data_IF_604405842762
#
_entry.id   IF_604405842762
#
_cell.length_a   1.000
_cell.length_b   1.000
_cell.length_c   1.000
_cell.angle_alpha   90.00
_cell.angle_beta   90.00
_cell.angle_gamma   90.00
#
_symmetry.space_group_name_H-M   'P 1'
#
loop_
_entity.id
_entity.type
_entity.pdbx_description
1 polymer ?
#
# COMPACT_ATOMS: atom_id res chain seq x y z
N UNK A 1 12.61 16.30 -1.61
CA UNK A 1 12.41 17.56 -2.07
C UNK A 1 12.68 17.28 -3.59
N UNK A 2 13.37 16.65 -3.70
CA UNK A 2 13.89 16.21 -5.55
C UNK A 2 12.82 15.60 -6.06
N UNK A 3 12.81 14.69 -5.44
CA UNK A 3 11.33 13.67 -6.34
C UNK A 3 9.62 14.17 -6.36
N UNK A 4 9.69 15.37 -5.03
CA UNK A 4 8.61 16.41 -5.52
C UNK A 4 8.65 16.99 -6.60
N UNK A 5 9.82 17.56 -6.46
CA UNK A 5 9.81 18.63 -7.99
C UNK A 5 9.38 17.63 -9.65
N UNK A 6 10.45 16.80 -9.58
CA UNK A 6 10.00 15.03 -10.66
C UNK A 6 8.69 15.06 -10.63
N UNK A 7 8.00 14.76 -10.00
CA UNK A 7 6.38 14.61 -9.89
C UNK A 7 5.73 15.89 -10.03
N UNK A 8 5.84 16.91 -10.02
CA UNK A 8 4.65 17.63 -10.15
C UNK A 8 5.43 18.15 -11.66
N UNK A 9 6.71 17.81 -12.33
CA UNK A 9 6.66 18.52 -13.36
C UNK A 9 6.60 17.34 -14.43
N UNK A 10 6.29 15.88 -14.03
CA UNK A 10 6.04 14.69 -15.21
C UNK A 10 4.31 15.45 -15.38
N UNK A 11 3.70 15.53 -13.73
CA UNK A 11 1.85 15.60 -13.99
C UNK A 11 1.82 17.28 -15.29
N UNK A 12 2.77 18.60 -14.94
CA UNK A 12 2.66 19.35 -15.42
C UNK A 12 3.01 19.06 -17.35
N UNK A 13 3.87 17.93 -17.33
CA UNK A 13 4.11 17.76 -18.75
C UNK A 13 2.84 16.82 -19.29
N UNK A 14 1.77 16.17 -18.66
CA UNK A 14 1.22 15.43 -18.67
C UNK A 14 -0.24 16.65 -18.67
N UNK A 15 -0.14 18.07 -18.55
CA UNK A 15 -0.69 18.67 -18.66
C UNK A 15 -1.80 19.23 -17.31
N UNK A 16 -1.36 18.41 -16.08
CA UNK A 16 -2.01 18.71 -14.94
C UNK A 16 -1.67 20.01 -14.44
N UNK A 17 -3.34 20.68 -13.59
CA UNK A 17 -2.61 21.88 -12.99
C UNK A 17 -2.36 22.02 -11.45
N UNK A 18 -1.75 23.09 -11.17
CA UNK A 18 -1.97 23.43 -9.22
C UNK A 18 -3.10 23.78 -9.28
N UNK A 19 -3.59 23.52 -8.18
CA UNK A 19 -5.32 23.85 -7.74
C UNK A 19 -5.19 24.91 -7.13
N UNK A 20 -6.08 25.72 -7.76
CA UNK A 20 -6.74 27.39 -7.11
C UNK A 20 -7.56 27.57 -6.52
N UNK A 21 -7.75 26.48 -5.87
CA UNK A 21 -9.25 26.54 -5.13
C UNK A 21 -8.95 26.70 -3.64
N UNK A 22 -8.39 28.20 -3.37
CA UNK A 22 -7.79 28.79 -1.88
C UNK A 22 -6.76 27.96 -1.19
N UNK A 23 -6.59 26.63 -1.71
CA UNK A 23 -5.86 25.64 -0.35
C UNK A 23 -4.54 26.70 -0.49
N UNK A 24 -3.84 26.79 -1.13
CA UNK A 24 -3.08 27.93 -0.70
C UNK A 24 -3.09 29.22 -0.12
N UNK A 25 -3.99 29.75 -0.05
CA UNK A 25 -4.42 31.41 0.86
C UNK A 25 -4.44 30.77 2.26
N UNK A 26 -3.43 31.50 3.03
CA UNK A 26 -3.55 31.63 4.39
C UNK A 26 -4.80 32.08 5.20
N UNK A 27 -5.08 32.13 5.99
CA UNK A 27 -6.35 32.74 6.92
C UNK A 27 -6.31 33.09 8.32
N UNK A 28 -6.39 33.96 8.70
CA UNK A 28 -6.80 34.53 10.23
C UNK A 28 -5.22 34.03 10.93
N UNK A 29 -4.11 34.45 10.39
CA UNK A 29 -2.88 34.44 11.09
C UNK A 29 -2.17 32.74 11.09
N UNK A 30 -2.74 31.91 10.64
CA UNK A 30 -2.48 30.81 10.32
C UNK A 30 -2.09 30.40 9.32
N UNK A 31 -0.81 29.15 9.10
CA UNK A 31 -0.74 28.56 7.61
C UNK A 31 -1.86 28.15 6.97
N UNK A 32 -1.60 28.33 5.68
CA UNK A 32 -2.20 27.72 4.68
C UNK A 32 -2.84 25.82 4.89
N UNK A 33 -3.57 25.67 4.37
CA UNK A 33 -4.07 23.73 4.18
C UNK A 33 -2.78 23.39 3.63
N UNK A 34 -1.89 24.07 2.56
CA UNK A 34 -0.96 23.91 1.53
C UNK A 34 0.14 23.99 2.40
N UNK A 35 0.62 24.84 2.98
CA UNK A 35 1.98 25.54 3.93
C UNK A 35 1.67 23.99 4.99
N UNK A 36 0.59 23.66 5.56
CA UNK A 36 0.40 22.79 6.33
C UNK A 36 0.92 21.27 6.09
N UNK A 37 0.59 20.98 4.56
CA UNK A 37 0.55 19.98 4.45
C UNK A 37 1.98 20.23 3.55
N UNK A 38 2.92 20.91 3.28
CA UNK A 38 4.10 21.22 2.72
C UNK A 38 4.96 20.85 4.06
N UNK A 39 4.38 21.29 5.13
CA UNK A 39 5.40 20.77 6.31
C UNK A 39 5.51 19.22 6.52
N UNK A 40 4.14 18.75 6.74
CA UNK A 40 3.70 17.33 6.71
C UNK A 40 4.73 16.58 6.17
N UNK A 41 4.73 16.57 5.17
CA UNK A 41 5.33 15.92 3.85
C UNK A 41 6.57 15.60 4.73
N UNK A 42 7.14 17.40 4.75
CA UNK A 42 8.99 17.55 5.15
C UNK A 42 9.58 16.82 6.52
N UNK A 43 8.60 17.00 7.70
CA UNK A 43 8.59 16.53 8.88
C UNK A 43 8.61 14.99 8.54
N UNK A 44 7.82 14.34 8.05
CA UNK A 44 7.71 12.79 7.77
C UNK A 44 9.29 12.15 6.79
N UNK A 45 9.02 12.78 5.83
CA UNK A 45 10.60 12.21 4.64
C UNK A 45 11.38 12.66 5.39
N UNK A 46 11.28 13.81 6.69
CA UNK A 46 13.18 13.91 7.50
C UNK A 46 13.70 12.55 8.40
N UNK A 47 12.06 11.94 8.89
CA UNK A 47 12.30 10.84 9.96
C UNK A 47 11.99 9.57 9.48
N UNK A 48 12.11 9.36 7.89
CA UNK A 48 11.95 8.24 7.55
C UNK A 48 13.11 7.53 7.42
N UNK A 49 12.99 5.97 8.18
CA UNK A 49 14.28 5.59 8.31
C UNK A 49 14.32 4.67 7.10
N UNK A 50 13.73 4.45 6.20
CA UNK A 50 13.55 3.65 5.17
C UNK A 50 13.35 4.54 3.66
N UNK A 51 14.62 4.92 3.33
CA UNK A 51 15.24 6.07 1.97
C UNK A 51 14.49 5.01 0.97
N UNK A 52 14.17 4.36 0.46
CA UNK A 52 12.66 3.88 -0.28
C UNK A 52 11.93 4.48 -0.04
N UNK A 53 11.54 5.33 0.70
CA UNK A 53 9.87 5.87 0.65
C UNK A 53 10.01 7.28 0.37
N UNK A 54 11.06 7.73 0.61
CA UNK A 54 11.55 9.40 0.10
C UNK A 54 10.60 9.80 -1.49
N UNK A 55 10.66 9.05 -2.00
CA UNK A 55 10.00 9.01 -3.42
C UNK A 55 8.47 9.40 -3.45
N UNK A 56 8.08 8.39 -2.99
CA UNK A 56 6.79 8.09 -2.62
C UNK A 56 5.91 9.34 -1.93
N UNK A 57 6.68 9.67 -1.01
CA UNK A 57 6.24 10.89 -0.03
C UNK A 57 6.43 12.17 -0.94
N UNK A 58 7.66 12.60 -1.62
CA UNK A 58 7.33 13.19 -2.63
C UNK A 58 6.54 13.26 -3.57
N UNK A 59 5.73 12.25 -4.31
CA UNK A 59 4.83 11.90 -5.08
C UNK A 59 3.72 12.40 -4.44
N UNK A 60 3.69 11.88 -3.08
CA UNK A 60 2.22 12.33 -2.61
C UNK A 60 2.10 13.91 -2.21
N UNK A 61 3.35 14.73 -1.93
CA UNK A 61 2.79 15.89 -2.04
C UNK A 61 2.80 17.15 -3.48
N UNK A 62 3.47 15.85 -4.62
CA UNK A 62 3.15 16.43 -6.10
C UNK A 62 1.79 16.66 -6.49
N UNK A 63 0.82 15.01 -6.06
CA UNK A 63 -0.49 14.62 -6.33
C UNK A 63 -1.46 15.96 -5.49
N UNK A 64 -1.02 15.60 -4.07
CA UNK A 64 -2.19 16.41 -3.39
C UNK A 64 -2.25 18.18 -4.32
N UNK A 65 -1.16 18.76 -4.57
CA UNK A 65 -0.84 19.86 -5.43
C UNK A 65 -1.56 20.56 -6.12
N UNK A 66 -1.78 19.20 -6.88
CA UNK A 66 -2.44 19.29 -8.16
C UNK A 66 -4.36 18.39 -8.67
N UNK A 67 -4.34 18.18 -7.31
CA UNK A 67 -5.78 17.81 -6.86
C UNK A 67 -6.43 18.16 -6.44
N UNK A 68 -7.50 18.82 -6.81
CA UNK A 68 -8.42 20.09 -5.68
C UNK A 68 -9.85 19.68 -4.99
N UNK A 69 -10.12 18.19 -5.52
CA UNK A 69 -10.89 17.57 -5.23
C UNK A 69 -10.61 17.07 -3.90
N UNK A 70 -9.21 16.82 -3.43
CA UNK A 70 -8.58 15.98 -2.10
C UNK A 70 -8.61 17.57 -1.07
N UNK A 71 -9.61 17.15 0.13
CA UNK A 71 -9.67 17.76 1.34
C UNK A 71 -8.36 17.80 1.99
N UNK A 72 -8.44 18.78 3.11
CA UNK A 72 -6.87 18.96 3.51
C UNK A 72 -6.93 17.81 4.62
N UNK A 73 -8.54 17.11 5.34
CA UNK A 73 -8.39 16.32 6.40
C UNK A 73 -7.72 15.06 5.22
N UNK A 74 -8.38 14.73 4.19
CA UNK A 74 -7.85 13.47 3.52
C UNK A 74 -6.22 13.50 3.39
N UNK A 75 -6.02 14.60 3.12
CA UNK A 75 -4.15 14.78 2.70
C UNK A 75 -3.47 14.54 3.99
N UNK A 76 -4.00 14.94 5.50
CA UNK A 76 -3.10 14.63 6.84
C UNK A 76 -3.67 12.86 7.01
N UNK A 77 -4.50 12.19 6.69
CA UNK A 77 -4.56 11.32 6.67
C UNK A 77 -3.78 10.84 5.77
N UNK A 78 -3.87 10.53 4.70
CA UNK A 78 -2.90 10.29 3.77
C UNK A 78 -1.02 10.16 3.65
N UNK A 79 -0.66 11.14 4.45
CA UNK A 79 0.36 11.81 5.08
C UNK A 79 0.81 10.57 6.03
N UNK A 80 -0.31 10.80 7.38
CA UNK A 80 0.46 10.16 8.54
C UNK A 80 -0.09 8.72 8.20
N UNK A 81 -0.86 8.41 7.42
CA UNK A 81 -0.97 6.73 6.93
C UNK A 81 0.44 6.26 6.12
N UNK A 82 0.77 6.73 5.17
CA UNK A 82 2.02 6.39 4.02
C UNK A 82 3.53 6.64 4.97
N UNK A 83 3.22 7.69 6.31
CA UNK A 83 4.48 7.73 6.83
C UNK A 83 4.75 6.40 8.11
N UNK A 84 3.31 6.07 8.44
CA UNK A 84 3.32 4.91 9.55
C UNK A 84 3.91 3.57 8.89
N UNK A 85 2.93 3.57 7.60
CA UNK A 85 3.02 2.02 6.62
C UNK A 85 4.85 2.06 6.53
N UNK A 86 5.67 0.28 6.57
CA UNK A 86 6.27 -0.18 6.22
C UNK A 86 6.82 -0.19 4.57
N UNK A 87 8.33 0.13 4.07
CA UNK A 87 8.34 -0.27 2.50
C UNK A 87 8.02 -1.74 1.67
N UNK A 88 7.72 -3.02 2.57
CA UNK A 88 6.94 -3.72 2.54
C UNK A 88 5.63 -3.32 2.55
N UNK A 89 5.10 -2.57 3.49
CA UNK A 89 3.86 -2.64 3.47
C UNK A 89 2.73 -1.38 2.23
N UNK A 90 4.16 -1.07 1.38
CA UNK A 90 3.83 0.10 0.37
C UNK A 90 3.83 -0.93 -0.83
N UNK A 91 4.70 -1.89 -0.63
CA UNK A 91 4.55 -3.03 -2.20
C UNK A 91 3.43 -3.79 -2.08
N UNK A 92 3.16 -4.06 -0.95
CA UNK A 92 1.72 -4.92 -0.64
C UNK A 92 0.91 -4.06 -1.04
N UNK A 93 0.59 -3.09 -1.43
CA UNK A 93 -0.46 -2.02 -1.33
C UNK A 93 0.28 -2.01 -3.10
N UNK A 94 1.13 -1.72 -3.85
CA UNK A 94 1.43 -1.71 -4.81
C UNK A 94 1.22 -3.43 -5.96
N UNK A 95 1.35 -4.44 -4.66
CA UNK A 95 1.05 -5.80 -5.59
C UNK A 95 -0.43 -5.90 -5.76
N UNK A 96 -1.40 -5.74 -4.22
CA UNK A 96 -2.76 -5.57 -4.47
C UNK A 96 -3.21 -5.18 -5.98
N UNK A 97 -2.97 -3.74 -5.77
CA UNK A 97 -3.63 -2.75 -6.71
C UNK A 97 -2.95 -3.40 -8.18
N UNK A 98 -2.01 -4.27 -8.94
CA UNK A 98 -1.58 -4.70 -9.90
C UNK A 98 -2.02 -6.01 -9.77
N UNK A 99 -2.62 -6.67 -9.51
CA UNK A 99 -2.50 -7.70 -9.09
C UNK A 99 -2.86 -8.85 -10.10
N UNK A 100 -4.11 -8.58 -10.98
CA UNK A 100 -3.35 -8.93 -12.22
C UNK A 100 -2.20 -9.67 -12.59
N UNK A 101 -1.05 -8.34 -12.82
CA UNK A 101 0.32 -8.64 -13.11
C UNK A 101 0.64 -10.08 -12.62
N UNK A 102 0.13 -10.67 -11.73
CA UNK A 102 1.21 -11.90 -10.36
C UNK A 102 0.04 -13.09 -10.43
N UNK A 103 0.76 -13.92 -10.35
CA UNK A 103 0.06 -15.45 -9.83
C UNK A 103 0.26 -14.79 -7.73
N UNK A 104 -0.71 -14.85 -7.57
CA UNK A 104 -1.14 -14.87 -6.17
C UNK A 104 -2.10 -16.13 -6.19
N UNK A 105 -2.03 -16.97 -6.76
CA UNK A 105 -3.20 -18.56 -6.39
C UNK A 105 -2.61 -19.54 -4.90
N UNK A 106 -3.20 -19.44 -4.36
CA UNK A 106 -2.92 -20.57 -3.19
C UNK A 106 -2.10 -19.81 -2.36
N UNK A 107 -1.96 -18.90 -2.48
CA UNK A 107 -1.47 -18.27 -0.83
C UNK A 107 -2.03 -17.71 -0.14
N UNK A 108 -2.19 -18.42 1.27
CA UNK A 108 -3.56 -18.07 2.36
C UNK A 108 -2.89 -17.25 3.45
N UNK A 109 -3.31 -16.10 3.31
CA UNK A 109 -2.58 -15.02 3.93
C UNK A 109 -3.07 -15.25 5.59
N UNK A 110 -1.99 -15.24 6.72
CA UNK A 110 -1.42 -15.77 7.83
C UNK A 110 -1.52 -16.87 8.13
N UNK A 111 -1.11 -17.32 7.05
CA UNK A 111 -0.71 -19.28 7.23
C UNK A 111 0.09 -19.59 6.52
N UNK A 112 0.82 -20.32 7.27
CA UNK A 112 2.38 -21.03 7.08
C UNK A 112 3.27 -20.21 7.43
N UNK A 113 4.55 -20.65 8.18
CA UNK A 113 5.67 -19.79 7.93
C UNK A 113 6.91 -21.08 7.24
N UNK A 114 7.44 -20.12 6.27
CA UNK A 114 8.49 -21.06 5.70
C UNK A 114 9.82 -20.33 5.87
N UNK A 115 9.71 -19.30 6.16
CA UNK A 115 11.00 -18.19 6.69
C UNK A 115 10.46 -17.08 7.55
N UNK A 116 11.66 -16.41 8.08
CA UNK A 116 11.34 -15.06 8.86
C UNK A 116 10.73 -14.20 8.21
N UNK A 117 11.51 -13.77 6.82
CA UNK A 117 10.84 -13.46 5.53
C UNK A 117 9.40 -12.94 5.36
N UNK A 118 8.98 -14.47 5.30
CA UNK A 118 7.19 -14.65 4.86
C UNK A 118 6.86 -14.59 6.21
N UNK A 119 7.21 -15.08 7.56
CA UNK A 119 6.06 -14.61 8.58
C UNK A 119 6.16 -13.09 8.57
N UNK A 120 7.25 -12.86 8.71
CA UNK A 120 7.08 -11.04 8.34
C UNK A 120 5.91 -10.28 7.34
N UNK A 121 6.24 -10.76 6.31
CA UNK A 121 5.04 -10.47 5.11
C UNK A 121 3.56 -10.63 5.17
N UNK A 122 3.51 -12.05 5.75
CA UNK A 122 1.86 -12.01 6.55
C UNK A 122 1.58 -11.49 7.35
N UNK A 123 2.69 -10.91 8.87
CA UNK A 123 1.96 -10.43 9.54
C UNK A 123 1.65 -8.97 8.98
N UNK A 124 2.37 -8.41 7.90
CA UNK A 124 2.40 -7.09 7.38
C UNK A 124 1.04 -6.95 6.89
N UNK A 125 0.44 -8.18 5.88
CA UNK A 125 -0.35 -8.00 5.11
C UNK A 125 -2.01 -7.74 5.94
N UNK A 126 -1.60 -8.81 7.54
CA UNK A 126 -2.79 -8.89 7.88
C UNK A 126 -3.03 -7.83 9.20
N UNK A 127 -1.99 -6.87 9.36
CA UNK A 127 -2.24 -5.28 9.28
C UNK A 127 -2.52 -4.55 8.68
N UNK A 128 -2.57 -4.73 7.59
CA UNK A 128 -3.14 -3.89 6.90
C UNK A 128 -4.95 -4.57 5.92
N UNK A 129 -5.23 -5.26 6.83
CA UNK A 129 -6.71 -6.22 6.45
C UNK A 129 -7.53 -5.87 7.34
N UNK A 130 -8.63 -6.18 7.37
CA UNK A 130 -10.21 -5.81 8.13
C UNK A 130 -9.37 -6.06 9.92
N UNK A 131 -8.56 -6.55 10.38
CA UNK A 131 -8.15 -6.53 11.67
C UNK A 131 -7.37 -5.33 12.19
N UNK A 132 -7.02 -4.72 11.43
CA UNK A 132 -5.72 -3.69 11.18
C UNK A 132 -6.16 -2.49 10.01
N UNK A 133 -5.41 -2.23 9.90
CA UNK A 133 -5.82 -0.60 8.74
C UNK A 133 -7.04 -0.70 7.82
N UNK A 134 -7.53 -1.68 7.69
CA UNK A 134 -8.60 -1.82 6.43
C UNK A 134 -8.64 -1.62 5.21
N UNK A 135 -7.67 -1.34 4.83
CA UNK A 135 -7.22 -0.22 3.71
C UNK A 135 -7.19 -1.31 2.55
N UNK A 136 -7.12 -2.79 2.55
CA UNK A 136 -7.65 -3.77 1.99
C UNK A 136 -7.65 -4.92 2.56
N UNK A 137 -8.39 -6.32 1.79
CA UNK A 137 -9.05 -7.07 2.23
C UNK A 137 -9.66 -7.76 1.16
N UNK A 138 -10.55 -9.50 1.31
CA UNK A 138 -11.16 -9.89 0.61
C UNK A 138 -12.69 -9.60 1.07
N UNK A 139 -13.73 -10.11 -0.03
CA UNK A 139 -15.21 -10.42 0.28
C UNK A 139 -15.04 -11.34 1.13
N UNK A 140 -15.64 -11.33 2.14
CA UNK A 140 -16.34 -12.26 2.86
C UNK A 140 -17.02 -13.89 1.85
N UNK A 141 -16.36 -15.15 2.32
CA UNK A 141 -16.92 -16.24 1.98
C UNK A 141 -18.19 -16.96 2.61
N UNK A 142 -19.23 -17.14 1.63
CA UNK A 142 -20.77 -17.70 2.34
C UNK A 142 -20.22 -19.55 2.85
N UNK A 143 -20.72 -19.94 4.14
CA UNK A 143 -20.30 -21.50 4.05
C UNK A 143 -21.82 -21.92 3.46
N UNK A 144 -21.41 -23.34 2.23
CA UNK A 144 -22.45 -23.67 1.85
C UNK A 144 -23.48 -24.24 2.27
N UNK A 145 -23.64 -24.92 3.29
CA UNK A 145 -25.35 -25.14 3.67
C UNK A 145 -25.89 -24.07 4.79
N UNK A 146 -25.37 -23.18 5.13
CA UNK A 146 -25.69 -22.35 6.24
C UNK A 146 -26.08 -20.52 5.70
N UNK A 147 -24.70 -20.37 5.14
CA UNK A 147 -24.89 -19.02 4.01
C UNK A 147 -24.42 -17.95 5.31
N UNK A 148 -23.62 -18.57 6.00
CA UNK A 148 -22.76 -17.71 7.02
C UNK A 148 -21.58 -17.13 6.49
N UNK A 149 -21.47 -15.95 7.01
CA UNK A 149 -19.74 -14.92 6.28
C UNK A 149 -18.73 -15.60 7.20
N UNK A 150 -17.85 -16.04 6.17
CA UNK A 150 -16.08 -16.58 6.67
C UNK A 150 -15.34 -15.45 6.26
N UNK A 151 -14.10 -15.37 7.02
CA UNK A 151 -13.54 -14.45 6.76
C UNK A 151 -12.43 -15.29 5.35
N UNK A 152 -12.42 -14.31 4.08
CA UNK A 152 -11.66 -14.73 3.10
C UNK A 152 -9.90 -14.53 3.43
N UNK A 153 -9.48 -15.26 3.32
CA UNK A 153 -7.70 -15.08 3.58
C UNK A 153 -7.04 -15.22 2.45
N UNK A 154 -7.97 -15.69 1.36
CA UNK A 154 -7.50 -16.11 -0.16
C UNK A 154 -6.56 -14.72 -0.86
N UNK A 155 -5.31 -14.87 -0.85
CA UNK A 155 -4.69 -13.56 -1.64
C UNK A 155 -5.14 -13.13 -2.63
N UNK A 156 -5.48 -14.09 -3.69
CA UNK A 156 -5.97 -13.49 -4.89
C UNK A 156 -7.16 -13.08 -4.49
N UNK A 157 -8.25 -13.49 -4.32
CA UNK A 157 -9.19 -12.40 -3.85
C UNK A 157 -9.30 -11.24 -2.92
N UNK A 158 -8.08 -10.91 -2.50
CA UNK A 158 -7.78 -9.47 -1.99
C UNK A 158 -8.08 -8.06 -2.97
N UNK A 159 -8.55 -7.05 -2.43
CA UNK A 159 -8.78 -5.69 -3.07
C UNK A 159 -8.34 -4.73 -2.35
N UNK A 160 -7.71 -3.30 -2.90
CA UNK A 160 -7.78 -2.68 -1.96
C UNK A 160 -9.28 -2.09 -1.66
N UNK A 161 -9.15 -1.55 -0.76
CA UNK A 161 -10.34 -0.76 -0.04
C UNK A 161 -10.09 0.88 -0.87
N UNK A 162 -11.44 1.62 -0.57
CA UNK A 162 -11.19 3.42 -0.66
C UNK A 162 -9.89 3.90 -0.24
N UNK A 163 -9.33 3.42 1.20
CA UNK A 163 -7.85 3.94 1.74
C UNK A 163 -6.79 3.48 0.88
N UNK A 164 -6.76 2.36 0.92
CA UNK A 164 -5.91 1.77 -0.34
C UNK A 164 -6.05 1.81 -1.70
N UNK A 165 -6.95 2.32 -1.93
CA UNK A 165 -6.82 3.02 -3.60
C UNK A 165 -6.56 4.57 -3.94
N UNK A 166 -6.72 5.43 -2.42
CA UNK A 166 -6.32 6.53 -2.41
C UNK A 166 -4.51 6.20 -2.41
N UNK A 167 -4.10 5.56 -1.33
CA UNK A 167 -2.58 5.76 -0.86
C UNK A 167 -1.77 5.25 -2.55
N UNK A 168 -2.50 3.89 -3.01
CA UNK A 168 -1.78 3.11 -4.52
C UNK A 168 -2.07 4.36 -5.55
N UNK A 169 -2.96 5.42 -5.83
CA UNK A 169 -3.20 6.36 -6.68
C UNK A 169 -2.25 7.33 -6.29
N UNK A 170 -2.25 8.28 -5.05
CA UNK A 170 -1.49 9.21 -4.60
C UNK A 170 -0.43 9.02 -4.01
N UNK A 171 0.32 8.21 -3.52
CA UNK A 171 1.73 8.04 -3.51
C UNK A 171 2.59 7.36 -4.83
N UNK A 172 1.70 6.89 -5.60
CA UNK A 172 2.42 6.18 -6.85
C UNK A 172 3.03 5.17 -6.98
N UNK A 173 2.71 4.39 -5.99
CA UNK A 173 3.03 2.56 -5.31
C UNK A 173 3.11 2.15 -6.87
N UNK A 174 2.43 2.25 -7.79
CA UNK A 174 2.31 1.36 -8.89
C UNK A 174 3.29 1.38 -9.58
N UNK A 175 4.51 2.25 -9.53
CA UNK A 175 5.81 2.47 -10.15
C UNK A 175 6.86 1.21 -9.46
N UNK A 176 6.30 0.65 -8.29
CA UNK A 176 7.32 -0.41 -7.89
C UNK A 176 7.86 -1.05 -8.44
N UNK A 177 9.02 -1.62 -8.54
CA UNK A 177 9.57 -2.94 -9.63
C UNK A 177 9.29 -3.85 -9.38
N UNK A 178 8.29 -4.47 -10.35
CA UNK A 178 7.73 -5.96 -10.78
C UNK A 178 8.47 -6.99 -9.98
N UNK A 179 9.89 -7.24 -10.15
CA UNK A 179 10.61 -7.90 -9.56
C UNK A 179 10.81 -7.99 -7.85
N UNK A 180 10.72 -6.33 -7.36
CA UNK A 180 10.37 -6.52 -5.96
C UNK A 180 9.32 -6.87 -5.29
N UNK A 181 8.04 -7.18 -6.31
CA UNK A 181 7.05 -7.53 -5.93
C UNK A 181 7.17 -9.21 -6.28
N UNK A 182 7.49 -9.68 -6.76
CA UNK A 182 8.05 -10.96 -6.87
C UNK A 182 8.94 -11.45 -6.01
N UNK A 183 9.92 -10.75 -5.40
CA UNK A 183 10.31 -11.30 -4.02
C UNK A 183 10.05 -11.30 -3.00
N UNK A 184 8.75 -10.61 -3.23
CA UNK A 184 7.61 -10.84 -1.88
C UNK A 184 6.66 -12.25 -2.12
N UNK A 185 6.39 -12.20 -2.81
CA UNK A 185 5.00 -13.38 -2.91
C UNK A 185 6.03 -14.32 -2.74
N UNK A 186 6.94 -14.98 -3.43
CA UNK A 186 7.92 -15.59 -3.35
C UNK A 186 8.01 -16.43 -1.34
N UNK A 187 8.30 -15.07 -0.81
CA UNK A 187 8.44 -15.08 0.47
C UNK A 187 7.50 -15.70 1.68
N UNK A 188 5.76 -15.12 0.47
CA UNK A 188 4.24 -15.98 1.38
C UNK A 188 4.56 -17.20 1.01
N UNK A 189 4.95 -17.49 -0.29
CA UNK A 189 4.66 -19.11 -0.63
C UNK A 189 5.24 -20.08 0.13
N UNK A 190 4.10 -21.54 0.70
CA UNK A 190 4.62 -22.13 1.20
C UNK A 190 6.16 -23.08 0.91
N UNK A 191 7.59 -23.02 1.39
CA UNK A 191 8.61 -23.70 0.64
C UNK A 191 7.17 -25.06 0.31
N UNK A 192 8.07 -25.81 -0.68
CA UNK A 192 7.37 -26.94 -1.20
C UNK A 192 7.64 -28.04 -0.45
N UNK A 193 7.25 -28.61 0.55
CA UNK A 193 7.27 -29.72 1.08
C UNK A 193 8.09 -30.76 0.19
N UNK A 194 8.91 -31.25 0.13
CA UNK A 194 9.50 -32.49 -0.67
C UNK A 194 8.80 -33.48 -0.33
N UNK A 195 7.70 -33.28 -1.36
CA UNK A 195 6.79 -34.81 -1.17
C UNK A 195 7.61 -36.16 -1.80
N UNK A 196 8.59 -36.31 -1.05
CA UNK A 196 9.12 -37.68 -1.24
C UNK A 196 8.76 -38.48 -0.58
N UNK A 197 8.03 -39.16 -0.27
CA UNK A 197 7.44 -40.54 -0.13
C UNK A 197 8.62 -41.06 0.95
N UNK A 198 8.24 -40.87 1.93
CA UNK A 198 8.06 -42.45 2.91
C UNK A 198 6.84 -42.95 2.97
N UNK A 199 6.56 -43.88 1.53
CA UNK A 199 5.74 -44.80 1.84
C UNK A 199 6.66 -46.06 1.41
N UNK A 200 6.90 -46.74 2.61
CA UNK A 200 6.91 -48.19 2.54
C UNK A 200 6.93 -48.97 3.90
N UNK A 201 6.45 -50.32 4.00
CA UNK A 201 5.02 -50.49 4.32
C UNK A 201 5.38 -51.96 5.55
N UNK A 202 4.07 -51.63 5.94
CA UNK A 202 3.56 -52.89 6.90
C UNK A 202 4.52 -53.86 6.69
N UNK A 203 5.15 -54.98 7.33
CA UNK A 203 6.28 -56.14 7.07
C UNK A 203 6.76 -56.65 8.31
#
# INVERSE_FOLDING_TARGET
MIFAMESMKQIQDDGGRVRNDGFWSSSKGFPSPGEEVVEAVLIAAQREPQERKLEYLGCLLAQIAYHDEIPLETAVWMINTAERLTWTQYSLISMIGRKEEFDLGGIEVGQGINSWKGWAVHEELRAMGPFGLSIMGAPAKKTPRLGLGLFNMDLADFELGNGGQLLFNFLGVGDIPVDEIEELIEALRKEAQEDSGEQTPSG
#
